data_IF_833231425231
#
_entry.id   IF_833231425231
#
_cell.length_a   1.000
_cell.length_b   1.000
_cell.length_c   1.000
_cell.angle_alpha   90.00
_cell.angle_beta   90.00
_cell.angle_gamma   90.00
#
_symmetry.space_group_name_H-M   'P 1'
#
loop_
_entity.id
_entity.type
_entity.pdbx_description
1 polymer ?
#
# COMPACT_ATOMS: atom_id res chain seq x y z
N UNK A 1 -16.37 -13.81 15.43
CA UNK A 1 -16.30 -12.57 14.75
C UNK A 1 -14.81 -12.35 14.50
N UNK A 2 -14.51 -11.63 13.08
CA UNK A 2 -12.87 -11.65 12.67
C UNK A 2 -12.67 -10.48 11.61
N UNK A 3 -11.99 -9.67 12.29
CA UNK A 3 -11.38 -8.71 11.01
C UNK A 3 -10.77 -9.26 9.90
N UNK A 4 -11.00 -9.97 8.96
CA UNK A 4 -10.74 -10.55 7.98
C UNK A 4 -9.52 -10.04 6.78
N UNK A 5 -9.98 -8.79 6.64
CA UNK A 5 -9.47 -7.92 5.76
C UNK A 5 -9.70 -6.36 5.61
N UNK A 6 -8.46 -5.80 5.12
CA UNK A 6 -8.39 -4.38 5.01
C UNK A 6 -8.62 -4.57 3.47
N UNK A 7 -9.31 -3.51 2.51
CA UNK A 7 -9.75 -3.17 1.37
C UNK A 7 -9.02 -1.58 0.97
N UNK A 8 -8.39 -1.71 0.07
CA UNK A 8 -8.28 -0.21 -0.40
C UNK A 8 -8.40 -0.57 -2.11
N UNK A 9 -8.79 0.81 -2.34
CA UNK A 9 -9.42 1.05 -3.64
C UNK A 9 -8.42 1.19 -4.66
N UNK A 10 -8.35 1.24 -5.99
CA UNK A 10 -7.35 1.63 -7.12
C UNK A 10 -7.67 1.55 -8.28
N UNK A 11 -7.17 2.38 -9.24
CA UNK A 11 -7.78 2.40 -10.60
C UNK A 11 -7.44 1.14 -11.22
N UNK A 12 -6.20 1.20 -11.22
CA UNK A 12 -5.55 -0.36 -12.02
C UNK A 12 -5.25 -1.09 -11.29
N UNK A 13 -6.43 -2.19 -10.80
CA UNK A 13 -5.95 -3.53 -10.12
C UNK A 13 -4.70 -3.85 -10.61
N UNK A 14 -4.36 -4.36 -11.82
CA UNK A 14 -3.28 -5.34 -12.44
C UNK A 14 -1.70 -4.46 -11.94
N UNK A 15 -1.75 -3.49 -12.03
CA UNK A 15 -0.62 -2.20 -11.73
C UNK A 15 -0.57 -2.54 -10.24
N UNK A 16 -1.74 -2.12 -9.50
CA UNK A 16 -1.25 -2.12 -8.13
C UNK A 16 -1.34 -3.72 -7.73
N UNK A 17 -1.01 -4.61 -8.05
CA UNK A 17 -1.34 -6.07 -7.61
C UNK A 17 0.42 -5.86 -7.85
N UNK A 18 0.91 -5.51 -8.97
CA UNK A 18 2.13 -5.51 -9.54
C UNK A 18 3.03 -4.80 -8.69
N UNK A 19 2.84 -3.74 -8.18
CA UNK A 19 3.07 -3.13 -7.45
C UNK A 19 3.51 -3.31 -5.61
N UNK A 20 2.47 -3.72 -5.00
CA UNK A 20 2.23 -4.84 -3.90
C UNK A 20 3.01 -5.51 -3.85
N UNK A 21 3.18 -6.51 -5.14
CA UNK A 21 4.39 -8.05 -5.37
C UNK A 21 5.65 -7.29 -5.23
N UNK A 22 5.84 -6.29 -5.87
CA UNK A 22 7.15 -5.89 -6.27
C UNK A 22 8.19 -5.56 -4.87
N UNK A 23 7.46 -4.84 -4.41
CA UNK A 23 7.89 -4.33 -3.04
C UNK A 23 7.90 -4.81 -2.13
N UNK A 24 6.90 -5.61 -1.66
CA UNK A 24 6.28 -6.11 -0.03
C UNK A 24 6.15 -7.39 -0.43
N UNK A 25 6.25 -8.22 -1.76
CA UNK A 25 6.50 -9.43 -1.48
C UNK A 25 4.82 -9.78 -1.70
N UNK A 26 3.90 -8.95 -1.56
CA UNK A 26 2.16 -9.94 -1.29
C UNK A 26 1.89 -10.33 -2.84
N UNK A 27 1.47 -11.55 -2.70
CA UNK A 27 0.91 -12.97 -3.56
C UNK A 27 -0.81 -12.49 -4.18
N UNK A 28 -0.95 -12.48 -4.83
CA UNK A 28 -2.47 -12.97 -5.36
C UNK A 28 -2.83 -14.38 -4.72
N UNK A 29 -3.88 -14.04 -4.11
CA UNK A 29 -4.89 -15.19 -3.22
C UNK A 29 -5.67 -15.39 -4.43
N UNK A 30 -6.58 -14.92 -4.35
CA UNK A 30 -7.92 -14.93 -5.20
C UNK A 30 -8.22 -13.88 -5.88
N UNK A 31 -8.24 -14.35 -7.40
CA UNK A 31 -8.93 -12.67 -8.26
C UNK A 31 -10.78 -13.37 -8.62
N UNK A 32 -11.15 -12.18 -7.93
CA UNK A 32 -12.84 -11.95 -8.24
C UNK A 32 -13.33 -11.15 -9.41
N UNK A 33 -12.32 -10.88 -10.27
CA UNK A 33 -12.62 -9.86 -11.63
C UNK A 33 -13.45 -8.39 -10.73
N UNK A 34 -12.15 -7.89 -10.34
CA UNK A 34 -12.33 -6.51 -9.72
C UNK A 34 -12.17 -6.59 -8.40
N UNK A 35 -11.76 -7.56 -7.93
CA UNK A 35 -11.61 -7.58 -6.56
C UNK A 35 -10.66 -8.50 -6.19
N UNK A 36 -9.34 -8.20 -5.98
CA UNK A 36 -8.22 -9.28 -5.78
C UNK A 36 -7.69 -9.52 -4.19
N UNK A 37 -7.86 -10.57 -3.56
CA UNK A 37 -7.77 -10.60 -1.74
C UNK A 37 -5.89 -11.30 -2.35
N UNK A 38 -5.40 -10.23 -1.46
CA UNK A 38 -3.69 -10.79 -1.26
C UNK A 38 -3.57 -11.26 -0.48
N UNK A 39 -2.20 -11.75 -0.41
CA UNK A 39 -1.61 -12.33 0.99
C UNK A 39 -1.82 -10.96 2.23
N UNK A 40 -1.32 -11.71 3.67
CA UNK A 40 -1.54 -10.31 4.21
C UNK A 40 -3.28 -9.50 4.56
N UNK A 41 -4.22 -10.29 4.18
CA UNK A 41 -5.17 -9.51 4.35
C UNK A 41 -5.54 -8.19 3.41
N UNK A 42 -5.00 -7.87 2.59
CA UNK A 42 -5.05 -6.80 1.75
C UNK A 42 -5.84 -7.16 0.78
N UNK A 43 -7.09 -6.38 0.76
CA UNK A 43 -7.94 -6.26 -0.42
C UNK A 43 -7.78 -5.39 -1.81
N UNK A 44 -7.50 -5.83 -2.88
CA UNK A 44 -7.57 -4.50 -3.67
C UNK A 44 -8.99 -4.22 -4.38
N UNK A 45 -9.24 -3.56 -4.62
CA UNK A 45 -10.91 -3.30 -5.00
C UNK A 45 -10.81 -2.28 -6.59
N UNK A 46 -11.04 -2.93 -7.52
CA UNK A 46 -11.40 -1.79 -8.57
C UNK A 46 -12.79 -0.60 -7.98
N UNK A 47 -11.76 0.28 -8.80
CA UNK A 47 -12.33 2.05 -8.10
C UNK A 47 -13.69 2.02 -9.00
N UNK A 48 -14.08 1.67 -10.22
CA UNK A 48 -15.27 2.03 -10.54
C UNK A 48 -16.20 0.94 -9.87
N UNK A 49 -16.48 -0.28 -9.90
CA UNK A 49 -17.12 -1.07 -9.11
C UNK A 49 -17.47 -0.63 -7.82
N UNK A 50 -16.24 -0.14 -6.96
CA UNK A 50 -16.44 0.29 -5.66
C UNK A 50 -17.24 1.27 -5.70
N UNK A 51 -17.34 2.33 -6.54
CA UNK A 51 -18.03 3.77 -6.99
C UNK A 51 -19.71 3.19 -7.13
N UNK A 52 -20.18 2.40 -7.81
CA UNK A 52 -20.97 1.99 -8.28
C UNK A 52 -22.07 0.89 -7.31
N UNK A 53 -21.16 0.60 -6.41
CA UNK A 53 -21.47 -0.25 -4.73
C UNK A 53 -22.04 0.59 -3.97
N UNK A 54 -20.95 1.92 -3.80
CA UNK A 54 -21.15 2.83 -2.49
C UNK A 54 -22.36 4.24 -3.03
N UNK A 55 -22.28 4.29 -4.22
CA UNK A 55 -23.07 5.40 -4.18
C UNK A 55 -22.09 7.09 -4.01
N UNK A 56 -20.56 6.48 -4.49
CA UNK A 56 -20.05 7.70 -3.51
C UNK A 56 -18.63 7.58 -4.32
N UNK A 57 -17.94 9.08 -3.92
CA UNK A 57 -16.94 9.32 -4.67
C UNK A 57 -15.62 9.06 -4.16
N UNK A 58 -14.80 8.47 -4.76
CA UNK A 58 -13.48 7.89 -3.87
C UNK A 58 -12.09 9.30 -3.60
N UNK A 59 -11.96 9.26 -2.15
CA UNK A 59 -10.92 10.42 -1.86
C UNK A 59 -9.77 10.03 -1.90
N UNK A 60 -8.87 9.78 -2.53
CA UNK A 60 -7.33 9.71 -2.45
C UNK A 60 -6.52 10.81 -1.79
N UNK A 61 -5.75 10.19 -0.90
CA UNK A 61 -4.35 11.21 -0.08
C UNK A 61 -5.22 11.79 0.82
N UNK A 62 -6.37 10.70 1.54
CA UNK A 62 -7.45 11.16 2.96
C UNK A 62 -6.84 11.53 4.05
N UNK A 63 -5.49 10.45 4.01
CA UNK A 63 -4.53 10.27 5.03
C UNK A 63 -5.27 9.73 6.31
N UNK A 64 -6.72 9.33 6.49
CA UNK A 64 -7.10 8.60 7.34
C UNK A 64 -6.98 7.39 7.51
N UNK A 65 -5.95 6.52 7.03
CA UNK A 65 -5.51 5.19 7.71
C UNK A 65 -3.99 5.09 7.03
N UNK A 66 -3.51 4.39 7.01
CA UNK A 66 -2.13 3.79 6.59
C UNK A 66 -1.86 2.43 6.53
N UNK A 67 -1.18 1.74 5.43
CA UNK A 67 -0.14 0.10 5.66
C UNK A 67 0.31 0.58 5.95
N UNK A 68 0.86 0.06 7.07
CA UNK A 68 1.92 -0.16 8.00
C UNK A 68 2.99 -1.26 7.17
N UNK A 69 4.39 -1.02 7.04
CA UNK A 69 5.30 -2.43 6.88
C UNK A 69 6.16 -2.67 7.52
N UNK A 70 6.72 -3.41 8.38
CA UNK A 70 8.21 -3.89 9.18
C UNK A 70 9.28 -4.42 8.37
N UNK A 71 10.07 -3.52 8.11
CA UNK A 71 11.57 -3.87 7.29
C UNK A 71 12.53 -3.67 8.06
N UNK A 72 13.49 -5.07 8.09
CA UNK A 72 14.93 -5.02 9.00
C UNK A 72 15.63 -3.91 7.71
N UNK A 73 15.80 -4.07 6.77
CA UNK A 73 16.20 -3.59 6.01
C UNK A 73 16.09 -2.37 5.03
N UNK A 74 15.83 -1.34 6.25
CA UNK A 74 14.93 -0.20 5.51
C UNK A 74 15.76 0.42 4.44
N UNK A 75 17.28 0.59 4.08
CA UNK A 75 18.14 1.03 3.15
C UNK A 75 18.02 0.07 1.68
N UNK A 76 17.96 -1.12 1.62
CA UNK A 76 17.60 -1.95 0.37
C UNK A 76 16.43 -1.86 0.24
N UNK A 77 15.48 -1.56 1.17
CA UNK A 77 14.10 -1.02 0.32
C UNK A 77 14.05 -0.05 -0.44
N UNK A 78 14.30 1.04 0.66
CA UNK A 78 14.56 2.70 -0.23
C UNK A 78 15.15 2.36 -1.77
N UNK A 79 16.12 1.64 -1.99
CA UNK A 79 16.88 1.26 -2.85
C UNK A 79 16.02 1.16 -4.02
N UNK A 80 15.75 -0.09 -3.96
CA UNK A 80 14.45 -0.83 -4.52
C UNK A 80 13.60 0.13 -5.02
N UNK A 81 12.85 0.75 -3.81
CA UNK A 81 11.51 1.73 -4.07
C UNK A 81 11.81 2.56 -5.13
N UNK A 82 12.64 3.11 -5.52
CA UNK A 82 13.73 4.43 -6.00
C UNK A 82 13.50 3.42 -7.41
N UNK A 83 14.53 2.73 -7.40
CA UNK A 83 14.73 1.89 -9.09
C UNK A 83 13.82 1.83 -9.55
N UNK A 84 12.52 0.74 -8.98
CA UNK A 84 11.25 0.72 -9.25
C UNK A 84 9.94 1.64 -9.85
N UNK A 85 10.16 2.15 -8.76
CA UNK A 85 9.04 3.45 -9.00
C UNK A 85 9.58 5.14 -8.61
N UNK A 86 10.61 5.38 -9.78
CA UNK A 86 10.90 6.76 -9.32
C UNK A 86 10.18 7.83 -9.17
N UNK A 87 9.36 7.67 -9.66
CA UNK A 87 7.84 8.68 -9.28
C UNK A 87 7.50 9.19 -8.24
N UNK A 88 7.74 7.89 -7.40
CA UNK A 88 6.99 7.72 -5.89
C UNK A 88 7.14 9.39 -5.56
N UNK A 89 5.36 9.19 -4.67
CA UNK A 89 5.85 10.90 -3.72
C UNK A 89 5.60 9.90 -2.43
N UNK A 90 6.76 10.74 -2.06
CA UNK A 90 7.23 10.97 -0.52
C UNK A 90 6.05 11.45 0.33
N UNK A 91 5.33 11.50 1.69
CA UNK A 91 4.62 12.33 2.47
C UNK A 91 6.71 13.01 3.51
N UNK A 92 7.22 11.63 3.77
CA UNK A 92 8.51 12.16 4.31
C UNK A 92 9.44 11.24 3.99
N UNK A 93 10.50 11.82 3.64
CA UNK A 93 11.95 10.43 3.14
C UNK A 93 12.40 9.99 4.72
N UNK A 94 13.27 9.06 4.27
CA UNK A 94 13.74 8.31 5.71
C UNK A 94 13.94 9.40 6.80
N UNK A 95 13.23 9.03 7.87
CA UNK A 95 13.70 9.91 9.29
C UNK A 95 13.91 8.86 10.24
N UNK A 96 14.58 9.13 11.48
CA UNK A 96 14.26 8.75 12.56
C UNK A 96 13.92 8.84 14.15
N UNK A 97 13.04 8.46 14.46
CA UNK A 97 12.30 8.44 15.55
C UNK A 97 13.40 8.89 17.11
N UNK A 98 12.88 9.60 17.81
CA UNK A 98 13.70 9.71 18.98
C UNK A 98 14.28 8.25 20.13
N UNK A 99 12.90 7.30 19.59
CA UNK A 99 13.46 6.02 19.71
C UNK A 99 14.03 5.10 18.74
N UNK A 100 14.62 5.69 18.18
CA UNK A 100 15.71 4.88 17.26
C UNK A 100 14.89 4.17 15.88
N UNK A 101 13.68 4.14 15.88
CA UNK A 101 13.24 3.12 14.60
C UNK A 101 12.94 4.66 13.46
N UNK A 102 13.71 3.71 12.18
CA UNK A 102 13.91 4.84 11.09
C UNK A 102 12.06 4.46 9.95
N UNK A 103 12.07 5.51 9.69
CA UNK A 103 10.07 4.97 8.91
C UNK A 103 10.52 6.60 7.92
N UNK A 104 10.05 5.77 6.76
CA UNK A 104 9.38 6.38 5.87
C UNK A 104 7.86 6.67 5.57
N UNK A 105 7.71 7.33 4.59
CA UNK A 105 6.05 7.30 4.43
C UNK A 105 5.86 8.35 2.91
N UNK A 106 5.09 7.13 2.39
CA UNK A 106 5.07 7.29 0.61
C UNK A 106 3.60 7.17 0.62
N UNK A 107 2.91 7.28 -0.69
CA UNK A 107 1.76 6.86 -1.60
C UNK A 107 2.00 5.94 -2.21
N UNK A 108 1.18 5.01 -2.59
CA UNK A 108 0.94 3.89 -3.87
C UNK A 108 0.47 4.34 -4.95
N UNK A 109 0.28 3.95 -5.65
CA UNK A 109 -0.53 4.27 -7.12
C UNK A 109 -1.43 5.30 -7.23
N UNK A 110 -2.06 4.93 -6.23
CA UNK A 110 -3.51 5.61 -6.12
C UNK A 110 -3.67 6.55 -5.14
N UNK A 111 -2.56 6.99 -3.84
CA UNK A 111 -2.64 7.98 -3.03
C UNK A 111 -2.94 7.66 -1.64
N UNK A 112 -3.05 5.53 -1.57
CA UNK A 112 -3.22 5.26 -0.41
C UNK A 112 -1.58 5.62 0.58
N UNK A 113 -1.97 5.95 1.52
CA UNK A 113 -0.27 6.27 3.22
C UNK A 113 0.13 4.48 3.09
N UNK A 114 1.00 5.08 3.00
CA UNK A 114 1.98 3.60 3.61
C UNK A 114 3.10 3.89 4.13
N UNK A 115 3.85 3.32 5.54
CA UNK A 115 4.41 3.64 6.15
C UNK A 115 5.53 2.23 6.04
N UNK A 116 6.84 2.32 6.55
CA UNK A 116 7.61 1.63 6.32
C UNK A 116 8.31 2.09 7.47
N UNK A 117 8.90 1.11 8.37
CA UNK A 117 9.36 1.25 9.37
C UNK A 117 10.06 -0.23 10.00
N UNK A 118 11.42 0.10 10.40
CA UNK A 118 12.41 -1.06 11.12
C UNK A 118 11.72 -1.61 12.19
N UNK A 119 11.87 -2.78 12.43
CA UNK A 119 11.28 -3.07 13.68
C UNK A 119 11.85 -2.69 15.09
N UNK A 120 10.90 -2.67 15.63
CA UNK A 120 10.75 -2.17 17.41
C UNK A 120 11.30 -3.36 18.07
#
# INVERSE_FOLDING_TARGET
MKLKNILIVVKDIEKSRQFYHDLFGIDLVLDNDGNMILTEGLVLQDERLWKNFLGKDIVSKSNSCELYFEEQDIDVFIEKLERMYPNIEYVNRLMTHSWGQRVIRFYDLDGNLIEVGTPM
#
